data_IF_409928120093
#
_entry.id   IF_409928120093
#
_cell.length_a   1.000
_cell.length_b   1.000
_cell.length_c   1.000
_cell.angle_alpha   90.00
_cell.angle_beta   90.00
_cell.angle_gamma   90.00
#
_symmetry.space_group_name_H-M   'P 1'
#
loop_
_entity.id
_entity.type
_entity.pdbx_description
1 polymer ?
#
# COMPACT_ATOMS: atom_id res chain seq x y z
N UNK A 1 -5.09 -15.78 9.85
CA UNK A 1 -6.02 -14.87 9.27
C UNK A 1 -5.95 -13.37 8.84
N UNK A 2 -4.54 -13.23 8.85
CA UNK A 2 -4.32 -11.73 8.30
C UNK A 2 -3.61 -11.32 6.79
N UNK A 3 -4.00 -12.65 6.21
CA UNK A 3 -3.61 -12.57 4.50
C UNK A 3 -4.55 -11.93 3.50
N UNK A 4 -5.57 -12.31 4.12
CA UNK A 4 -6.64 -11.48 2.97
C UNK A 4 -6.97 -10.20 3.10
N UNK A 5 -6.83 -9.62 4.14
CA UNK A 5 -6.90 -8.23 4.37
C UNK A 5 -5.56 -7.27 3.53
N UNK A 6 -4.53 -8.16 3.59
CA UNK A 6 -3.21 -7.48 2.83
C UNK A 6 -3.13 -7.83 1.38
N UNK A 7 -3.65 -8.96 1.05
CA UNK A 7 -3.88 -8.90 -0.51
C UNK A 7 -5.16 -8.37 -1.22
N UNK A 8 -5.89 -8.31 -0.35
CA UNK A 8 -6.91 -7.54 -0.63
C UNK A 8 -6.86 -5.93 -1.23
N UNK A 9 -5.24 -5.76 -0.65
CA UNK A 9 -5.29 -4.24 -0.37
C UNK A 9 -4.05 -3.76 -1.25
N UNK A 10 -3.36 -5.43 -1.36
CA UNK A 10 -2.01 -4.77 -2.66
C UNK A 10 -3.20 -5.54 -3.89
N UNK A 11 -4.04 -6.13 -3.93
CA UNK A 11 -4.18 -6.29 -5.45
C UNK A 11 -5.35 -5.07 -5.88
N UNK A 12 -5.93 -4.91 -4.94
CA UNK A 12 -6.61 -3.11 -5.43
C UNK A 12 -5.55 -2.10 -5.88
N UNK A 13 -4.25 -2.34 -4.97
CA UNK A 13 -3.37 -1.16 -5.43
C UNK A 13 -2.91 -1.46 -7.00
N UNK A 14 -2.31 -3.23 -7.59
CA UNK A 14 -1.83 -3.53 -8.37
C UNK A 14 -2.63 -3.28 -9.51
N UNK A 15 -4.05 -3.38 -9.30
CA UNK A 15 -5.09 -3.09 -10.37
C UNK A 15 -5.42 -2.02 -10.61
N UNK A 16 -4.78 -0.79 -9.69
CA UNK A 16 -4.67 0.76 -10.04
C UNK A 16 -6.39 1.25 -9.64
N UNK A 17 -6.84 0.52 -8.89
CA UNK A 17 -8.71 0.20 -8.36
C UNK A 17 -8.46 1.38 -7.54
N UNK A 18 -8.15 2.51 -7.59
CA UNK A 18 -7.80 3.55 -6.51
C UNK A 18 -8.69 3.77 -5.47
N UNK A 19 -9.95 3.76 -5.65
CA UNK A 19 -11.52 3.93 -4.97
C UNK A 19 -11.50 2.96 -4.03
N UNK A 20 -10.89 1.53 -4.44
CA UNK A 20 -11.55 0.57 -3.65
C UNK A 20 -10.38 0.56 -2.87
N UNK A 21 -9.23 0.64 -3.70
CA UNK A 21 -7.95 1.01 -2.70
C UNK A 21 -8.12 1.84 -1.06
N UNK A 22 -8.71 3.17 -1.25
CA UNK A 22 -9.04 4.13 -0.21
C UNK A 22 -9.96 3.13 0.32
N UNK A 23 -10.79 2.82 -0.26
CA UNK A 23 -12.44 1.38 0.65
C UNK A 23 -11.84 0.79 2.01
N UNK A 24 -10.79 0.15 1.33
CA UNK A 24 -10.23 -0.77 2.20
C UNK A 24 -9.58 -0.39 3.52
N UNK A 25 -8.63 0.22 2.92
CA UNK A 25 -7.32 1.50 3.57
C UNK A 25 -8.58 1.50 5.10
N UNK A 26 -9.14 2.67 4.08
CA UNK A 26 -9.78 3.27 5.77
C UNK A 26 -11.60 2.12 6.50
N UNK A 27 -11.16 1.11 5.81
CA UNK A 27 -11.75 0.00 6.44
C UNK A 27 -11.08 -0.65 7.25
N UNK A 28 -10.21 -1.04 7.37
CA UNK A 28 -8.90 -1.46 8.15
C UNK A 28 -8.35 -0.98 9.17
N UNK A 29 -8.18 0.53 8.90
CA UNK A 29 -7.45 1.44 9.39
C UNK A 29 -8.30 1.28 11.01
N UNK A 30 -7.98 1.04 11.98
CA UNK A 30 -7.68 1.01 13.25
C UNK A 30 -7.72 2.36 14.30
N UNK A 31 -7.66 3.31 13.50
CA UNK A 31 -7.78 4.86 14.09
C UNK A 31 -5.70 5.19 14.13
N UNK A 32 -4.88 4.09 13.80
CA UNK A 32 -3.77 4.45 13.58
C UNK A 32 -3.29 5.32 12.56
N UNK A 33 -3.99 5.79 11.52
CA UNK A 33 -4.30 6.53 10.64
C UNK A 33 -3.68 5.73 9.20
N UNK A 34 -4.27 6.04 8.00
CA UNK A 34 -4.29 5.65 7.06
C UNK A 34 -2.81 4.92 6.35
N UNK A 35 -1.96 6.42 6.96
CA UNK A 35 -0.26 5.62 6.43
C UNK A 35 -0.20 4.96 6.83
N UNK A 36 0.05 4.36 8.30
CA UNK A 36 0.18 3.33 9.25
C UNK A 36 -0.54 2.16 8.60
N UNK A 37 -1.60 1.85 8.38
CA UNK A 37 -2.17 1.32 7.75
C UNK A 37 -1.82 0.26 6.59
N UNK A 38 -1.49 1.85 5.61
CA UNK A 38 -0.37 1.20 4.27
C UNK A 38 0.41 0.13 4.22
N UNK A 39 1.23 1.27 5.61
CA UNK A 39 2.90 0.58 5.63
C UNK A 39 2.88 -0.85 6.02
N UNK A 40 1.65 -0.95 7.12
CA UNK A 40 1.38 -2.37 7.71
C UNK A 40 0.98 -3.73 7.02
N UNK A 41 0.69 -2.92 5.38
CA UNK A 41 -0.06 -3.61 4.24
C UNK A 41 1.58 -4.34 3.45
N UNK A 42 2.18 -5.37 4.08
CA UNK A 42 3.15 -5.68 2.92
C UNK A 42 3.39 -7.23 2.30
N UNK A 43 3.79 -7.34 1.88
CA UNK A 43 3.34 -9.08 1.49
C UNK A 43 4.09 -9.87 2.13
N UNK A 44 4.46 -11.17 2.37
CA UNK A 44 5.48 -12.13 2.78
C UNK A 44 6.58 -11.94 2.89
N UNK A 45 6.95 -11.25 1.83
CA UNK A 45 8.51 -10.71 1.21
C UNK A 45 9.17 -9.56 1.89
N UNK A 46 8.25 -8.99 2.97
CA UNK A 46 7.91 -7.60 3.19
C UNK A 46 7.83 -6.59 2.45
N UNK A 47 7.08 -6.96 1.41
CA UNK A 47 7.48 -5.86 0.30
C UNK A 47 5.95 -5.14 0.36
N UNK A 48 5.72 -3.76 0.70
CA UNK A 48 5.05 -2.43 0.65
C UNK A 48 4.26 -2.28 -0.31
N UNK A 49 3.27 -1.96 -0.40
CA UNK A 49 2.30 -1.29 -1.20
C UNK A 49 2.90 -0.19 -2.57
N UNK A 50 3.42 0.37 -1.96
CA UNK A 50 4.21 1.24 -2.97
C UNK A 50 4.97 0.60 -4.29
N UNK A 51 5.73 -0.26 -3.36
CA UNK A 51 6.64 -1.04 -4.74
C UNK A 51 5.84 -1.11 -5.75
N UNK A 52 4.66 -2.34 -5.28
CA UNK A 52 4.00 -3.23 -6.23
C UNK A 52 3.50 -1.95 -7.44
N UNK A 53 2.52 -0.67 -6.43
CA UNK A 53 2.15 0.03 -7.86
C UNK A 53 3.39 1.06 -8.55
N UNK A 54 4.69 1.27 -7.89
CA UNK A 54 5.70 1.66 -8.59
C UNK A 54 6.05 0.04 -10.10
N UNK A 55 6.18 -0.79 -9.55
CA UNK A 55 6.65 -1.95 -10.70
C UNK A 55 5.30 -2.09 -11.62
N UNK A 56 4.22 -1.99 -10.85
CA UNK A 56 2.83 -1.96 -12.31
C UNK A 56 2.67 -0.19 -12.57
N UNK A 57 3.46 0.61 -12.56
CA UNK A 57 3.71 1.72 -13.27
C UNK A 57 1.69 2.77 -12.75
N UNK A 58 1.26 1.86 -11.34
CA UNK A 58 0.21 2.83 -10.53
C UNK A 58 0.08 4.18 -10.58
N UNK A 59 0.37 5.16 -11.79
CA UNK A 59 0.72 6.37 -11.00
C UNK A 59 -0.38 7.07 -10.00
N UNK A 60 -1.38 6.87 -10.41
CA UNK A 60 -3.22 7.10 -10.02
C UNK A 60 -2.68 6.77 -8.43
N UNK A 61 -2.18 5.40 -7.87
CA UNK A 61 -2.12 4.77 -6.31
C UNK A 61 -1.21 5.70 -5.70
N UNK A 62 -0.21 5.67 -7.00
CA UNK A 62 1.33 6.41 -6.34
C UNK A 62 1.53 7.61 -5.39
N UNK A 63 0.47 8.83 -6.72
CA UNK A 63 0.35 10.29 -6.23
C UNK A 63 -0.60 10.13 -5.21
N UNK A 64 -1.61 9.30 -4.55
CA UNK A 64 -2.07 9.31 -3.69
C UNK A 64 -1.64 8.62 -2.37
N UNK A 65 -0.16 7.56 -2.71
CA UNK A 65 0.35 7.60 -1.39
C UNK A 65 1.47 8.08 -0.80
N UNK A 66 1.68 9.23 -2.06
CA UNK A 66 2.79 10.32 -1.52
C UNK A 66 2.62 11.64 -1.80
N UNK A 67 1.33 11.69 -2.32
CA UNK A 67 0.98 13.01 -2.19
C UNK A 67 0.08 13.27 -0.79
N UNK A 68 -0.95 12.15 -0.48
CA UNK A 68 -1.69 12.48 0.16
C UNK A 68 -1.53 12.09 1.81
N UNK A 69 -0.96 10.54 1.55
CA UNK A 69 -0.22 9.84 2.56
C UNK A 69 0.77 10.07 3.09
N UNK A 70 1.11 10.95 2.22
CA UNK A 70 2.75 10.96 2.37
C UNK A 70 3.72 10.41 2.67
N UNK A 71 3.65 9.35 2.67
CA UNK A 71 4.02 7.86 2.63
C UNK A 71 5.55 8.05 2.05
N UNK A 72 6.59 7.98 2.83
CA UNK A 72 8.33 7.68 1.88
C UNK A 72 8.51 6.78 0.94
N UNK A 73 8.36 7.25 -0.31
CA UNK A 73 9.16 6.18 -0.90
C UNK A 73 10.43 5.69 -0.85
N UNK A 74 11.64 5.94 0.26
CA UNK A 74 12.17 5.39 0.20
C UNK A 74 11.82 4.46 1.87
N UNK A 75 11.00 3.55 1.68
CA UNK A 75 10.77 3.19 2.93
C UNK A 75 11.37 1.88 2.36
N UNK A 76 12.54 1.49 2.92
CA UNK A 76 13.14 -0.16 2.79
C UNK A 76 12.13 -0.73 2.82
N UNK A 77 12.40 -2.07 2.15
CA UNK A 77 11.73 -3.24 2.16
C UNK A 77 13.16 -3.75 2.84
N UNK A 78 12.96 -4.68 3.68
CA UNK A 78 13.78 -5.81 4.41
C UNK A 78 15.37 -6.26 3.17
N UNK A 79 14.71 -6.29 1.77
CA UNK A 79 15.92 -6.89 1.04
C UNK A 79 16.82 -5.40 0.71
N UNK A 80 16.53 -4.44 1.14
CA UNK A 80 17.49 -2.74 0.78
C UNK A 80 17.50 -2.69 -0.84
N UNK A 81 16.28 -3.07 -1.51
CA UNK A 81 15.84 -2.52 -3.07
C UNK A 81 14.94 -1.21 -2.95
N UNK A 82 15.84 -0.48 -2.84
CA UNK A 82 15.23 1.16 -3.08
C UNK A 82 15.00 0.91 -4.47
#
# INVERSE_FOLDING_TARGET
MNSTKRTAVLTAAISGKLNQFKNLIAKYDDGSGLADTVMSVKDDNGIGVIHFAAVEGKLNVLKYLIEELKLDVNMKDPKGMN
#
